data_IF_426788070228
#
_entry.id   IF_426788070228
#
_cell.length_a   1.000
_cell.length_b   1.000
_cell.length_c   1.000
_cell.angle_alpha   90.00
_cell.angle_beta   90.00
_cell.angle_gamma   90.00
#
_symmetry.space_group_name_H-M   'P 1'
#
loop_
_entity.id
_entity.type
_entity.pdbx_description
1 polymer ?
#
# COMPACT_ATOMS: atom_id res chain seq x y z
N UNK A 1 -44.52 -37.88 -14.61
CA UNK A 1 -43.42 -36.47 -14.59
C UNK A 1 -44.30 -35.83 -13.21
N UNK A 2 -43.25 -35.68 -12.03
CA UNK A 2 -41.64 -35.42 -11.89
C UNK A 2 -41.24 -36.36 -10.47
N UNK A 3 -40.15 -37.03 -10.96
CA UNK A 3 -39.59 -37.27 -9.96
C UNK A 3 -38.71 -36.31 -9.41
N UNK A 4 -38.85 -36.04 -7.84
CA UNK A 4 -38.03 -35.53 -7.13
C UNK A 4 -37.03 -36.10 -6.38
N UNK A 5 -35.77 -35.18 -7.17
CA UNK A 5 -34.06 -36.16 -6.64
C UNK A 5 -33.91 -35.11 -5.50
N UNK A 6 -33.97 -35.95 -4.42
CA UNK A 6 -33.65 -34.82 -2.91
C UNK A 6 -32.05 -34.93 -3.01
N UNK A 7 -31.16 -33.89 -3.00
CA UNK A 7 -30.28 -34.07 -2.70
C UNK A 7 -29.55 -34.81 -1.34
N UNK A 8 -28.23 -34.49 -1.50
CA UNK A 8 -27.86 -35.22 -0.23
C UNK A 8 -27.25 -34.14 1.12
N UNK A 9 -27.59 -34.08 1.91
CA UNK A 9 -27.14 -32.59 2.69
C UNK A 9 -25.72 -32.95 3.08
N UNK A 10 -24.84 -32.07 3.02
CA UNK A 10 -23.91 -31.63 3.38
C UNK A 10 -23.40 -32.23 4.60
N UNK A 11 -22.58 -33.46 5.21
CA UNK A 11 -22.32 -33.76 6.12
C UNK A 11 -21.32 -32.80 6.91
N UNK A 12 -22.38 -32.72 8.21
CA UNK A 12 -22.19 -31.70 9.11
C UNK A 12 -20.53 -32.69 9.74
N UNK A 13 -19.64 -32.34 9.07
CA UNK A 13 -18.21 -32.88 10.13
C UNK A 13 -18.55 -31.97 11.83
N UNK A 14 -18.88 -33.16 12.36
CA UNK A 14 -19.10 -32.88 14.03
C UNK A 14 -17.84 -32.38 14.92
N UNK A 15 -17.13 -30.98 15.65
CA UNK A 15 -15.66 -31.14 15.46
C UNK A 15 -15.60 -31.95 16.94
N UNK A 16 -14.54 -32.48 17.05
CA UNK A 16 -13.94 -33.44 17.83
C UNK A 16 -13.77 -32.28 19.15
N UNK A 17 -14.41 -33.31 20.71
CA UNK A 17 -13.63 -31.82 21.73
C UNK A 17 -12.44 -31.90 21.85
N UNK A 18 -11.67 -31.19 21.87
CA UNK A 18 -10.56 -30.39 22.24
C UNK A 18 -9.39 -29.90 21.56
N UNK A 19 -9.71 -29.85 20.11
CA UNK A 19 -8.73 -28.99 19.08
C UNK A 19 -9.61 -27.12 19.12
N UNK A 20 -8.36 -26.35 18.92
CA UNK A 20 -8.74 -25.02 18.95
C UNK A 20 -8.96 -24.49 17.24
N UNK A 21 -9.79 -23.97 16.67
CA UNK A 21 -9.10 -23.92 15.39
C UNK A 21 -8.58 -22.56 15.66
N UNK A 22 -7.46 -21.74 15.01
CA UNK A 22 -6.50 -20.89 14.58
C UNK A 22 -6.40 -20.29 13.39
N UNK A 23 -6.80 -19.10 12.70
CA UNK A 23 -6.63 -18.73 11.85
C UNK A 23 -4.92 -17.89 11.47
N UNK A 24 -4.17 -18.69 10.76
CA UNK A 24 -2.90 -18.12 10.71
C UNK A 24 -2.54 -16.74 9.35
N UNK A 25 -2.75 -15.76 9.01
CA UNK A 25 -2.02 -14.84 8.12
C UNK A 25 -1.01 -15.39 7.56
N UNK A 26 -0.77 -16.08 6.66
CA UNK A 26 0.18 -17.08 5.84
C UNK A 26 1.03 -16.26 4.79
N UNK A 27 2.21 -16.38 4.81
CA UNK A 27 2.84 -16.23 3.65
C UNK A 27 3.83 -16.93 2.63
N UNK A 28 4.26 -18.47 3.44
CA UNK A 28 4.51 -18.75 2.83
C UNK A 28 6.38 -18.56 3.16
N UNK A 29 6.61 -17.66 4.21
CA UNK A 29 8.22 -17.46 4.40
C UNK A 29 8.35 -18.25 5.80
N UNK A 30 9.78 -18.13 6.43
CA UNK A 30 10.10 -19.01 7.02
C UNK A 30 9.77 -18.85 8.88
N UNK A 31 9.25 -16.98 8.70
CA UNK A 31 8.67 -16.93 10.19
C UNK A 31 6.94 -17.33 10.26
N UNK A 32 6.47 -17.41 9.09
CA UNK A 32 4.91 -17.89 9.17
C UNK A 32 4.78 -19.31 8.57
N UNK A 33 6.06 -20.02 8.21
CA UNK A 33 6.35 -21.36 8.12
C UNK A 33 6.30 -21.87 9.48
N UNK A 34 7.44 -21.32 10.33
CA UNK A 34 7.34 -21.65 11.70
C UNK A 34 6.11 -21.82 12.51
N UNK A 35 5.23 -21.28 12.39
CA UNK A 35 4.05 -20.81 12.99
C UNK A 35 3.15 -22.15 13.19
N UNK A 36 2.97 -22.75 12.06
CA UNK A 36 2.06 -23.97 11.47
C UNK A 36 2.78 -24.76 13.00
N UNK A 37 3.45 -25.47 12.56
CA UNK A 37 3.76 -26.51 13.55
C UNK A 37 4.34 -26.58 14.82
N UNK A 38 4.49 -24.60 15.36
CA UNK A 38 4.91 -24.47 16.74
C UNK A 38 3.21 -24.22 17.38
N UNK A 39 2.33 -23.85 16.55
CA UNK A 39 0.85 -23.59 17.29
C UNK A 39 0.22 -24.61 17.01
N UNK A 40 0.29 -26.09 16.25
CA UNK A 40 -0.21 -27.27 16.56
C UNK A 40 0.45 -28.29 17.45
N UNK A 41 1.40 -27.98 17.68
CA UNK A 41 2.20 -28.55 19.22
C UNK A 41 1.87 -28.08 20.45
N UNK A 42 1.05 -27.20 20.07
CA UNK A 42 0.08 -25.98 21.41
C UNK A 42 -1.83 -26.39 21.24
N UNK A 43 -1.29 -27.45 20.17
CA UNK A 43 -3.35 -28.05 20.56
C UNK A 43 -4.00 -27.52 19.11
N UNK A 44 -3.64 -26.75 18.04
CA UNK A 44 -4.19 -26.20 17.55
C UNK A 44 -4.84 -26.23 16.19
N UNK A 45 -5.69 -26.30 15.48
CA UNK A 45 -5.81 -26.95 14.34
C UNK A 45 -5.59 -25.27 13.56
N UNK A 46 -4.60 -24.91 12.99
CA UNK A 46 -4.07 -24.15 12.13
C UNK A 46 -4.35 -23.86 10.99
N UNK A 47 -5.61 -23.08 10.46
CA UNK A 47 -6.07 -22.51 9.03
C UNK A 47 -4.77 -21.52 8.70
N UNK A 48 -4.63 -21.54 7.72
CA UNK A 48 -3.79 -20.66 6.64
C UNK A 48 -4.82 -19.49 5.64
N UNK A 49 -4.54 -18.47 5.84
CA UNK A 49 -4.97 -17.47 4.30
C UNK A 49 -3.75 -16.90 4.25
N UNK A 50 -3.64 -16.80 2.99
CA UNK A 50 -2.70 -15.95 2.06
C UNK A 50 -3.50 -15.19 1.01
N UNK A 51 -3.52 -13.45 1.70
CA UNK A 51 -4.15 -12.90 0.66
C UNK A 51 -3.15 -12.03 -0.17
N UNK A 52 -3.23 -12.60 -1.23
CA UNK A 52 -2.91 -12.22 -2.86
C UNK A 52 -2.34 -10.83 -3.04
N UNK A 53 -1.88 -9.58 -2.17
CA UNK A 53 -1.90 -8.49 -2.79
C UNK A 53 -1.20 -7.93 -3.83
N UNK A 54 -0.98 -8.97 -4.22
CA UNK A 54 0.34 -8.74 -5.66
C UNK A 54 2.06 -8.97 -4.91
N UNK A 55 2.60 -9.05 -6.29
CA UNK A 55 3.87 -9.20 -5.82
C UNK A 55 4.62 -11.12 -5.67
N UNK A 56 3.51 -11.54 -6.19
CA UNK A 56 4.06 -13.50 -6.12
C UNK A 56 3.31 -13.45 -8.04
N UNK A 57 4.13 -14.47 -8.06
CA UNK A 57 3.56 -14.96 -9.57
C UNK A 57 2.98 -16.45 -9.48
N UNK A 58 2.25 -17.40 -10.41
CA UNK A 58 1.83 -18.38 -10.15
C UNK A 58 2.84 -19.63 -9.36
N UNK A 59 4.07 -19.45 -9.56
CA UNK A 59 4.67 -20.54 -9.08
C UNK A 59 4.69 -20.31 -7.66
N UNK A 60 5.25 -18.86 -7.28
CA UNK A 60 4.69 -18.74 -5.87
C UNK A 60 3.71 -19.06 -5.05
N UNK A 61 2.76 -18.22 -5.67
CA UNK A 61 1.55 -18.97 -4.81
C UNK A 61 1.46 -20.07 -5.07
N UNK A 62 1.62 -20.89 -5.73
CA UNK A 62 1.58 -22.91 -5.95
C UNK A 62 2.26 -22.94 -4.77
N UNK A 63 3.70 -22.70 -4.39
CA UNK A 63 4.58 -23.20 -3.56
C UNK A 63 4.02 -22.38 -2.13
N UNK A 64 3.60 -21.83 -2.18
CA UNK A 64 2.78 -21.42 -0.83
C UNK A 64 1.77 -21.90 -0.05
N UNK A 65 1.05 -22.27 -1.08
CA UNK A 65 -0.08 -23.31 -0.84
C UNK A 65 -0.22 -24.82 -0.71
N UNK A 66 1.60 -25.15 -1.14
CA UNK A 66 2.06 -26.42 -1.16
C UNK A 66 2.58 -26.44 0.25
N UNK A 67 3.44 -25.54 0.36
CA UNK A 67 3.98 -25.31 1.47
C UNK A 67 3.13 -25.29 2.93
N UNK A 68 1.64 -24.58 2.79
CA UNK A 68 1.02 -24.77 4.43
C UNK A 68 0.43 -26.51 3.77
N UNK A 69 0.47 -26.86 3.01
CA UNK A 69 -0.12 -28.42 3.28
C UNK A 69 1.05 -29.15 3.94
N UNK A 70 2.28 -29.39 3.16
CA UNK A 70 3.16 -29.66 3.77
C UNK A 70 3.56 -29.33 4.91
N UNK A 71 3.54 -28.74 5.79
CA UNK A 71 3.16 -28.22 7.52
C UNK A 71 2.18 -28.42 8.04
N UNK A 72 1.31 -28.75 7.35
CA UNK A 72 0.13 -29.98 7.77
C UNK A 72 -0.80 -28.87 8.66
N UNK A 73 -1.14 -27.43 7.52
CA UNK A 73 -2.08 -27.05 7.96
C UNK A 73 -3.73 -27.53 7.83
N UNK A 74 -4.50 -27.34 8.60
CA UNK A 74 -6.01 -27.51 8.04
C UNK A 74 -6.64 -27.63 7.33
N UNK A 75 -6.60 -26.65 7.14
CA UNK A 75 -7.22 -25.97 5.41
C UNK A 75 -5.81 -24.72 5.01
N UNK A 76 -5.83 -24.60 3.99
CA UNK A 76 -5.67 -23.17 3.47
C UNK A 76 -6.55 -22.48 1.80
N UNK A 77 -6.50 -20.95 2.07
CA UNK A 77 -7.30 -20.73 1.42
C UNK A 77 -6.70 -19.42 0.68
N UNK A 78 -5.65 -19.04 -0.49
CA UNK A 78 -5.72 -18.11 -1.12
C UNK A 78 -6.90 -16.44 -1.43
N UNK A 79 -6.76 -16.11 -1.02
CA UNK A 79 -7.33 -14.69 -1.50
C UNK A 79 -7.18 -13.71 -2.32
N UNK A 80 -7.72 -13.23 -3.97
CA UNK A 80 -7.19 -12.08 -4.25
C UNK A 80 -7.50 -10.89 -3.35
N UNK A 81 -6.17 -10.25 -3.74
CA UNK A 81 -6.16 -8.96 -2.70
C UNK A 81 -6.47 -7.75 -3.55
N UNK A 82 -6.29 -7.89 -4.67
CA UNK A 82 -6.19 -6.78 -5.67
C UNK A 82 -7.48 -5.97 -5.87
N UNK A 83 -8.29 -6.30 -5.86
CA UNK A 83 -9.96 -5.51 -6.02
C UNK A 83 -9.36 -4.60 -4.69
N UNK A 84 -9.36 -5.45 -3.45
CA UNK A 84 -9.66 -4.57 -2.20
C UNK A 84 -8.11 -3.69 -2.22
N UNK A 85 -7.31 -4.07 -2.31
CA UNK A 85 -5.59 -2.81 -2.39
C UNK A 85 -6.20 -1.87 -3.00
N UNK A 86 -6.69 -1.80 -4.62
CA UNK A 86 -6.89 -1.12 -5.22
C UNK A 86 -8.23 0.24 -4.68
N UNK A 87 -9.35 -0.03 -3.93
CA UNK A 87 -10.37 0.18 -3.07
C UNK A 87 -10.38 0.79 -2.02
N UNK A 88 -9.13 -0.09 -1.09
CA UNK A 88 -9.16 0.28 0.45
C UNK A 88 -7.79 1.17 0.48
N UNK A 89 -7.01 1.06 -0.42
CA UNK A 89 -5.62 1.97 -0.08
C UNK A 89 -5.44 3.11 -1.55
N UNK A 90 -5.33 2.01 -2.83
CA UNK A 90 -4.62 3.01 -3.82
C UNK A 90 -5.44 4.13 -3.93
N UNK A 91 -6.94 4.10 -4.13
CA UNK A 91 -7.35 4.99 -4.49
C UNK A 91 -7.61 6.55 -4.08
N UNK A 92 -7.76 6.26 -2.03
CA UNK A 92 -7.77 7.27 -1.09
C UNK A 92 -6.01 7.92 -0.82
N UNK A 93 -5.10 6.97 -1.61
CA UNK A 93 -3.98 7.53 -1.22
C UNK A 93 -3.65 8.04 -2.22
N UNK A 94 -4.58 8.11 -3.82
CA UNK A 94 -4.39 9.12 -4.79
C UNK A 94 -4.83 10.24 -4.51
N UNK A 95 -6.56 9.98 -4.09
CA UNK A 95 -7.02 11.21 -3.58
C UNK A 95 -6.43 12.42 -2.70
N UNK A 96 -5.59 11.39 -1.62
CA UNK A 96 -4.63 12.71 -0.32
C UNK A 96 -3.67 12.62 -1.60
N UNK A 97 -2.96 12.40 -2.24
CA UNK A 97 -1.88 12.72 -3.08
C UNK A 97 -0.48 13.21 -1.78
N UNK A 98 -0.44 12.82 -1.20
CA UNK A 98 0.54 13.06 -0.37
C UNK A 98 1.43 11.73 -0.17
N UNK A 99 2.67 11.99 0.48
CA UNK A 99 3.51 10.80 1.65
C UNK A 99 3.66 10.97 2.87
N UNK A 100 3.76 10.15 3.03
CA UNK A 100 4.17 10.33 4.82
C UNK A 100 5.27 11.07 4.60
N UNK A 101 5.45 11.87 5.63
CA UNK A 101 6.52 13.14 6.04
C UNK A 101 6.74 13.46 4.92
N UNK A 102 5.91 13.62 3.79
CA UNK A 102 6.32 14.04 2.71
C UNK A 102 7.29 13.03 1.47
N UNK A 103 7.07 12.23 2.04
CA UNK A 103 8.32 11.39 0.90
C UNK A 103 7.78 9.56 1.15
N UNK A 104 7.14 9.19 1.86
CA UNK A 104 6.91 7.63 1.61
C UNK A 104 5.42 7.33 1.07
N UNK A 105 5.41 6.27 0.44
CA UNK A 105 4.12 6.20 -0.62
C UNK A 105 3.69 4.73 0.12
N UNK A 106 3.36 4.74 1.65
CA UNK A 106 2.53 3.73 3.01
C UNK A 106 2.76 2.11 2.16
N UNK A 107 3.95 1.81 0.98
CA UNK A 107 3.80 0.38 0.52
C UNK A 107 3.63 -0.64 1.55
N UNK A 108 3.63 -0.70 2.37
CA UNK A 108 3.03 -1.91 3.43
C UNK A 108 1.95 -1.77 3.78
N UNK A 109 0.60 -0.98 3.57
CA UNK A 109 -0.59 -0.93 3.81
C UNK A 109 -1.72 -2.08 3.73
N UNK A 110 -1.02 -3.26 2.70
CA UNK A 110 -1.53 -4.19 2.43
C UNK A 110 -1.36 -5.25 3.78
N UNK A 111 -1.13 -4.69 5.01
CA UNK A 111 -1.09 -5.88 6.14
C UNK A 111 -2.75 -5.36 6.89
N UNK A 112 -3.70 -4.77 6.56
CA UNK A 112 -4.78 -4.23 6.74
C UNK A 112 -5.81 -5.12 5.96
N UNK A 113 -5.18 -5.42 4.95
CA UNK A 113 -6.11 -6.11 3.92
C UNK A 113 -6.07 -7.53 4.12
N UNK A 114 -5.06 -8.02 4.64
CA UNK A 114 -5.14 -9.07 4.87
C UNK A 114 -5.23 -9.44 6.16
N UNK A 115 -5.24 -8.73 7.26
CA UNK A 115 -5.88 -8.64 8.72
C UNK A 115 -7.82 -8.87 8.18
N UNK A 116 -8.42 -7.75 7.23
CA UNK A 116 -9.37 -8.47 6.77
C UNK A 116 -9.80 -9.65 6.24
N UNK A 117 -9.23 -10.40 5.62
CA UNK A 117 -9.59 -11.44 4.95
C UNK A 117 -9.08 -12.56 5.90
N UNK A 118 -8.13 -12.68 7.08
CA UNK A 118 -7.77 -13.39 7.93
C UNK A 118 -9.21 -13.43 9.25
N UNK A 119 -9.52 -12.22 9.17
CA UNK A 119 -10.24 -12.44 10.25
C UNK A 119 -12.04 -12.90 9.56
N UNK A 120 -12.25 -12.48 8.22
CA UNK A 120 -13.21 -12.74 7.25
C UNK A 120 -13.04 -14.59 7.49
N UNK A 121 -12.22 -14.94 7.51
CA UNK A 121 -11.78 -16.95 7.22
C UNK A 121 -12.46 -17.17 8.93
N UNK A 122 -11.75 -16.43 9.86
CA UNK A 122 -11.63 -16.92 11.21
C UNK A 122 -13.36 -17.03 11.53
N UNK A 123 -14.09 -15.79 11.50
CA UNK A 123 -15.39 -15.68 11.10
C UNK A 123 -16.51 -17.11 10.74
N UNK A 124 -16.12 -17.00 9.32
CA UNK A 124 -16.45 -18.35 8.47
C UNK A 124 -16.65 -19.71 9.16
N UNK A 125 -15.47 -19.85 9.96
CA UNK A 125 -14.91 -21.06 10.65
C UNK A 125 -15.61 -21.04 12.15
N UNK A 126 -15.93 -19.91 12.79
CA UNK A 126 -16.47 -19.84 13.68
C UNK A 126 -15.44 -19.79 15.09
N UNK A 127 -14.28 -19.32 14.53
CA UNK A 127 -13.24 -19.25 15.54
C UNK A 127 -12.96 -17.39 15.84
N UNK A 128 -12.41 -17.34 16.78
CA UNK A 128 -12.13 -15.85 17.38
C UNK A 128 -10.29 -16.17 17.65
N UNK A 129 -9.75 -16.84 17.28
CA UNK A 129 -8.46 -17.24 17.42
C UNK A 129 -7.62 -16.41 16.07
N UNK A 130 -6.84 -15.78 16.15
CA UNK A 130 -5.61 -15.38 14.97
C UNK A 130 -4.43 -15.48 15.06
N UNK A 131 -3.57 -16.03 14.17
CA UNK A 131 -2.38 -15.71 14.32
C UNK A 131 -1.57 -14.79 13.09
N UNK A 132 0.05 -14.26 13.49
CA UNK A 132 0.48 -13.65 12.40
C UNK A 132 1.95 -13.98 13.29
N UNK A 133 2.68 -13.83 11.94
CA UNK A 133 4.09 -13.78 12.35
C UNK A 133 5.07 -12.85 12.32
N UNK A 134 4.35 -11.85 12.33
CA UNK A 134 5.12 -10.24 13.12
C UNK A 134 6.08 -10.22 14.26
N UNK A 135 7.06 -9.88 14.01
CA UNK A 135 8.45 -9.37 14.58
C UNK A 135 7.83 -8.42 15.98
N UNK A 136 8.26 -8.61 17.24
CA UNK A 136 8.28 -7.32 17.95
C UNK A 136 8.99 -5.98 17.73
N UNK A 137 9.18 -5.60 16.75
CA UNK A 137 10.92 -5.10 16.24
C UNK A 137 10.39 -3.89 15.48
N UNK A 138 9.09 -4.19 14.62
CA UNK A 138 8.75 -3.27 13.37
C UNK A 138 7.51 -2.79 13.47
N UNK A 139 7.05 -1.60 12.55
CA UNK A 139 5.48 -1.17 12.89
C UNK A 139 4.70 -2.07 12.60
N UNK A 140 4.41 -3.56 11.84
CA UNK A 140 3.75 -4.29 11.57
C UNK A 140 3.09 -5.11 12.46
N UNK A 141 3.97 -5.26 13.35
CA UNK A 141 3.20 -5.74 14.67
C UNK A 141 1.99 -4.92 15.02
N UNK A 142 2.06 -3.66 14.81
CA UNK A 142 0.91 -2.41 15.63
C UNK A 142 0.25 -2.01 14.60
N UNK A 143 0.04 -2.54 13.29
CA UNK A 143 -0.92 -2.56 12.31
C UNK A 143 -1.67 -3.62 12.33
N UNK A 144 -1.14 -4.31 12.42
CA UNK A 144 -1.51 -6.23 12.53
C UNK A 144 -2.68 -5.83 13.67
N UNK A 145 -1.87 -5.39 15.18
CA UNK A 145 -2.92 -5.72 16.46
C UNK A 145 -3.47 -4.93 16.48
N UNK A 146 -4.10 -3.13 15.90
CA UNK A 146 -4.51 -2.52 15.80
C UNK A 146 -5.52 -2.51 15.30
N UNK A 147 -5.63 -3.29 13.81
CA UNK A 147 -6.62 -3.49 12.99
C UNK A 147 -7.33 -4.81 13.51
N UNK A 148 -6.83 -5.55 14.03
CA UNK A 148 -7.52 -6.63 14.56
C UNK A 148 -8.36 -6.62 15.60
N UNK A 149 -7.93 -5.39 17.02
CA UNK A 149 -8.74 -4.89 17.75
C UNK A 149 -10.15 -4.02 17.27
N UNK A 150 -9.37 -3.18 16.50
CA UNK A 150 -10.53 -2.42 15.73
C UNK A 150 -11.95 -3.19 15.59
N UNK A 151 -11.96 -3.93 14.90
CA UNK A 151 -12.82 -5.15 14.05
C UNK A 151 -13.93 -6.12 14.58
N UNK A 152 -13.13 -6.16 16.04
CA UNK A 152 -13.64 -7.30 16.79
C UNK A 152 -12.92 -7.77 17.86
N UNK A 153 -13.19 -8.76 19.14
CA UNK A 153 -13.27 -9.41 20.00
C UNK A 153 -12.94 -10.98 19.69
N UNK A 154 -11.06 -10.84 18.92
CA UNK A 154 -10.36 -11.52 18.49
C UNK A 154 -9.10 -11.92 19.52
N UNK A 155 -8.91 -13.11 19.87
CA UNK A 155 -7.22 -13.53 20.55
C UNK A 155 -6.33 -13.49 19.55
N UNK A 156 -5.25 -12.54 20.15
CA UNK A 156 -4.23 -12.36 18.65
C UNK A 156 -3.38 -13.47 19.24
N UNK A 157 -2.81 -14.19 18.73
CA UNK A 157 -1.41 -15.61 18.63
C UNK A 157 -0.20 -14.85 18.28
N UNK A 158 0.47 -14.40 18.23
CA UNK A 158 1.99 -14.14 17.45
C UNK A 158 3.05 -14.80 18.00
N UNK A 159 3.42 -16.12 17.34
CA UNK A 159 4.17 -17.36 17.90
C UNK A 159 5.57 -16.44 17.97
N UNK A 160 5.97 -15.55 16.69
CA UNK A 160 7.49 -14.80 16.78
C UNK A 160 7.94 -14.23 17.28
N UNK A 161 6.68 -13.32 18.48
CA UNK A 161 7.05 -12.71 19.77
C UNK A 161 6.72 -13.38 20.75
N UNK A 162 6.61 -14.52 20.73
CA UNK A 162 6.29 -15.49 22.06
C UNK A 162 8.07 -16.19 22.19
N UNK A 163 8.51 -16.53 21.14
CA UNK A 163 9.55 -17.04 20.86
C UNK A 163 10.64 -15.86 21.11
N UNK A 164 10.82 -14.54 20.78
CA UNK A 164 11.70 -13.99 20.65
C UNK A 164 12.06 -12.93 22.43
N UNK A 165 10.89 -13.19 22.87
CA UNK A 165 11.02 -13.21 24.83
C UNK A 165 12.23 -14.27 25.25
N UNK A 166 12.49 -15.52 24.55
CA UNK A 166 13.72 -16.15 25.20
C UNK A 166 14.62 -16.65 24.25
N UNK A 167 14.79 -16.43 22.62
CA UNK A 167 15.86 -16.93 22.00
C UNK A 167 16.14 -15.32 21.35
N UNK A 168 17.77 -14.54 21.73
CA UNK A 168 18.22 -13.71 21.04
C UNK A 168 18.47 -13.69 19.52
N UNK A 169 18.43 -15.20 19.10
CA UNK A 169 18.84 -15.31 18.00
C UNK A 169 17.80 -16.16 16.98
N UNK A 170 16.33 -15.51 16.86
CA UNK A 170 15.07 -15.73 16.83
C UNK A 170 14.84 -16.60 15.21
N UNK A 171 15.48 -16.35 14.22
CA UNK A 171 15.73 -16.96 12.54
C UNK A 171 16.52 -18.24 12.95
N UNK A 172 17.35 -18.61 13.72
CA UNK A 172 17.87 -19.73 13.76
C UNK A 172 17.20 -20.49 14.35
N UNK A 173 16.55 -19.97 15.79
CA UNK A 173 15.74 -21.11 16.45
C UNK A 173 14.70 -21.04 15.16
N UNK A 174 14.50 -20.74 14.53
CA UNK A 174 12.78 -21.28 13.82
C UNK A 174 13.45 -22.08 12.64
N UNK A 175 14.35 -21.83 12.31
CA UNK A 175 14.99 -22.61 11.25
C UNK A 175 15.01 -23.89 11.60
N UNK A 176 16.07 -24.13 12.92
CA UNK A 176 16.82 -25.31 13.39
C UNK A 176 14.95 -26.03 14.11
N UNK A 177 14.11 -25.87 14.47
CA UNK A 177 12.99 -26.13 15.03
C UNK A 177 11.93 -26.72 13.24
N UNK A 178 11.74 -26.13 12.24
CA UNK A 178 11.88 -26.77 11.46
C UNK A 178 12.44 -28.00 10.52
N UNK A 179 13.95 -27.77 10.51
CA UNK A 179 14.60 -28.80 10.12
C UNK A 179 14.22 -29.69 11.23
N UNK A 180 14.90 -29.72 12.23
CA UNK A 180 14.61 -30.80 13.68
C UNK A 180 13.06 -31.50 13.30
N UNK A 181 12.24 -30.97 12.48
CA UNK A 181 10.80 -32.01 12.16
C UNK A 181 10.45 -32.23 10.37
N UNK A 182 11.76 -32.52 9.79
CA UNK A 182 11.89 -32.55 8.77
C UNK A 182 11.34 -31.86 7.61
N UNK A 183 11.07 -30.76 7.95
CA UNK A 183 10.57 -29.37 7.15
C UNK A 183 11.92 -28.91 6.32
N UNK A 184 12.19 -29.10 5.12
CA UNK A 184 12.45 -27.71 4.28
C UNK A 184 13.00 -26.83 4.71
N UNK A 185 14.05 -25.69 4.76
CA UNK A 185 14.24 -24.34 5.17
C UNK A 185 14.53 -23.81 4.13
N UNK A 186 13.98 -22.90 2.59
CA UNK A 186 14.70 -21.97 1.85
C UNK A 186 15.95 -21.48 2.50
N UNK A 187 17.16 -21.83 1.77
CA UNK A 187 18.26 -20.91 1.85
C UNK A 187 18.40 -19.45 1.65
N UNK A 188 17.66 -18.41 1.75
CA UNK A 188 17.58 -17.25 1.66
C UNK A 188 17.68 -16.25 2.95
N UNK A 189 19.05 -16.46 3.21
CA UNK A 189 19.58 -15.17 3.89
C UNK A 189 19.60 -13.92 3.56
N UNK A 190 18.80 -13.41 2.70
CA UNK A 190 19.04 -11.76 2.42
C UNK A 190 19.87 -11.29 3.09
N UNK A 191 20.78 -10.20 2.66
CA UNK A 191 21.36 -9.27 3.24
C UNK A 191 20.84 -8.17 3.79
N UNK A 192 19.24 -7.78 3.49
CA UNK A 192 18.14 -6.81 3.62
C UNK A 192 16.52 -7.85 3.87
N UNK A 193 15.38 -7.23 4.78
CA UNK A 193 14.29 -7.09 4.80
C UNK A 193 13.46 -6.98 3.88
N UNK A 194 13.34 -8.01 2.83
CA UNK A 194 12.09 -6.67 1.58
C UNK A 194 10.95 -6.97 1.68
N UNK A 195 10.05 -6.69 1.74
CA UNK A 195 8.44 -6.48 1.41
C UNK A 195 8.23 -5.88 0.21
N UNK A 196 7.36 -6.69 -0.52
CA UNK A 196 7.00 -6.29 -1.88
C UNK A 196 5.48 -6.91 -2.10
N UNK A 197 4.63 -6.54 -2.80
CA UNK A 197 3.11 -6.50 -3.23
C UNK A 197 2.77 -5.52 -4.36
N UNK A 198 1.90 -5.25 -4.44
CA UNK A 198 1.09 -4.47 -5.95
C UNK A 198 1.43 -3.16 -5.69
N UNK A 199 1.80 -2.55 -4.52
CA UNK A 199 2.10 -1.02 -4.34
C UNK A 199 3.76 -0.75 -4.40
N UNK A 200 4.29 -2.00 -4.04
CA UNK A 200 5.66 -1.22 -4.65
C UNK A 200 6.28 -2.54 -3.66
N UNK A 201 8.10 -1.79 -3.80
CA UNK A 201 9.14 -2.97 -2.81
C UNK A 201 9.69 -1.76 -1.98
N UNK A 202 10.04 -2.11 -0.78
CA UNK A 202 10.98 -1.69 0.39
C UNK A 202 11.90 -2.45 0.69
N UNK A 203 13.22 -2.06 0.89
CA UNK A 203 14.16 -2.74 1.77
C UNK A 203 14.63 -2.01 3.04
N UNK A 204 15.24 -3.04 3.80
CA UNK A 204 15.87 -2.42 5.16
C UNK A 204 17.01 -3.06 5.47
N UNK A 205 18.12 -3.12 5.95
CA UNK A 205 19.10 -3.92 6.73
C UNK A 205 19.95 -3.88 6.19
N UNK A 206 21.52 -4.19 6.20
CA UNK A 206 22.76 -4.05 5.95
C UNK A 206 23.04 -2.27 6.13
N UNK A 207 23.85 -1.90 5.29
CA UNK A 207 24.48 -0.36 4.94
C UNK A 207 23.46 1.02 5.29
N UNK A 208 22.28 0.30 4.81
CA UNK A 208 20.92 1.19 5.14
C UNK A 208 20.63 1.33 6.71
N UNK A 209 20.70 0.53 7.72
CA UNK A 209 20.37 0.77 8.76
C UNK A 209 21.56 1.21 9.45
N UNK A 210 22.47 0.98 8.86
CA UNK A 210 23.76 1.91 9.24
C UNK A 210 23.66 3.55 8.88
N UNK A 211 23.23 4.06 8.17
CA UNK A 211 23.32 5.53 7.65
C UNK A 211 23.85 5.46 6.03
N UNK A 212 24.58 4.24 5.93
CA UNK A 212 25.36 4.45 4.43
C UNK A 212 24.54 4.13 3.23
N UNK A 213 25.15 5.01 2.37
CA UNK A 213 24.38 4.72 0.97
C UNK A 213 24.32 3.04 0.68
N UNK A 214 22.81 3.11 -0.19
CA UNK A 214 22.78 1.67 -0.50
C UNK A 214 23.12 1.06 -1.21
N UNK A 215 23.65 -0.32 -1.19
CA UNK A 215 24.38 -1.28 -2.24
C UNK A 215 23.70 -1.72 -3.31
N UNK A 216 24.12 -2.18 -4.15
CA UNK A 216 23.63 -2.58 -5.95
C UNK A 216 22.22 -3.87 -5.17
N UNK A 217 22.69 -4.63 -4.28
CA UNK A 217 21.29 -5.43 -3.95
C UNK A 217 20.62 -5.00 -3.46
N UNK A 218 19.99 -3.71 -3.39
CA UNK A 218 18.70 -2.45 -2.93
C UNK A 218 17.99 -2.27 -3.97
N UNK A 219 18.05 -2.98 -4.97
CA UNK A 219 16.96 -2.84 -6.68
C UNK A 219 15.89 -4.09 -6.60
N UNK A 220 14.83 -3.84 -6.71
CA UNK A 220 14.00 -4.76 -6.31
C UNK A 220 13.58 -4.71 -8.01
N UNK A 221 12.34 -3.71 -8.68
CA UNK A 221 12.00 -3.67 -9.57
C UNK A 221 13.18 -2.23 -10.90
N UNK A 222 12.64 -1.40 -10.12
CA UNK A 222 13.69 0.07 -10.72
C UNK A 222 14.61 -0.14 -11.62
N UNK A 223 15.25 -0.11 -12.38
CA UNK A 223 16.36 -0.15 -12.96
C UNK A 223 17.48 0.38 -12.97
N UNK A 224 18.68 0.40 -12.34
CA UNK A 224 19.56 1.54 -12.36
C UNK A 224 20.05 2.31 -14.02
N UNK A 225 20.23 3.36 -13.43
CA UNK A 225 20.62 4.42 -14.71
C UNK A 225 21.13 4.06 -16.01
N UNK A 226 22.07 3.44 -15.67
CA UNK A 226 23.05 2.38 -16.81
C UNK A 226 22.01 1.54 -17.40
N UNK A 227 20.74 1.56 -17.13
CA UNK A 227 20.32 0.23 -17.92
C UNK A 227 18.97 1.22 -18.24
N UNK A 228 18.58 1.83 -18.39
CA UNK A 228 17.83 2.73 -18.68
C UNK A 228 17.25 3.07 -20.10
N UNK A 229 16.26 2.82 -20.74
CA UNK A 229 15.75 2.84 -22.03
C UNK A 229 16.13 4.16 -22.65
N UNK A 230 16.86 4.38 -23.82
CA UNK A 230 16.91 5.82 -24.45
C UNK A 230 15.74 6.52 -25.00
N UNK A 231 14.71 5.86 -25.38
CA UNK A 231 13.91 6.48 -26.17
C UNK A 231 12.55 6.89 -24.73
N UNK A 232 12.04 7.82 -25.02
CA UNK A 232 11.07 8.31 -23.52
C UNK A 232 9.76 7.61 -23.53
N UNK A 233 9.09 7.30 -22.65
CA UNK A 233 8.11 6.66 -22.40
C UNK A 233 6.71 7.84 -22.12
N UNK A 234 5.85 7.67 -23.18
CA UNK A 234 4.81 8.81 -23.09
C UNK A 234 3.58 7.37 -22.96
N UNK A 235 2.89 8.13 -21.82
CA UNK A 235 1.66 6.86 -21.42
C UNK A 235 0.34 8.48 -20.60
N UNK A 236 -1.12 8.11 -21.83
CA UNK A 236 -2.08 8.34 -20.94
C UNK A 236 -2.93 7.63 -20.12
N UNK A 237 -3.33 8.53 -18.97
CA UNK A 237 -3.95 8.37 -17.90
C UNK A 237 -5.76 8.89 -18.04
N UNK A 238 -6.63 8.17 -17.94
CA UNK A 238 -7.84 8.52 -17.77
C UNK A 238 -8.48 8.35 -16.01
N UNK A 239 -9.04 9.58 -16.23
CA UNK A 239 -9.56 9.73 -14.86
C UNK A 239 -10.89 10.00 -15.03
N UNK A 240 -11.97 9.73 -13.67
CA UNK A 240 -13.52 9.30 -13.49
C UNK A 240 -13.52 9.88 -12.19
N UNK A 241 -13.90 10.79 -11.72
CA UNK A 241 -13.68 11.29 -10.10
C UNK A 241 -12.74 10.97 -9.38
N UNK A 242 -11.79 11.52 -9.86
CA UNK A 242 -10.71 11.35 -9.56
C UNK A 242 -9.78 9.72 -9.52
N UNK A 243 -10.54 8.61 -9.81
CA UNK A 243 -10.48 7.45 -10.11
C UNK A 243 -9.69 7.33 -11.37
N UNK A 244 -8.82 6.44 -11.61
CA UNK A 244 -7.76 5.97 -12.94
C UNK A 244 -8.69 5.20 -12.95
N UNK A 245 -8.98 5.37 -14.61
CA UNK A 245 -10.30 3.92 -15.00
C UNK A 245 -9.48 3.24 -16.61
N UNK A 246 -8.76 4.04 -16.85
CA UNK A 246 -7.82 3.61 -18.03
C UNK A 246 -6.35 4.08 -18.42
N UNK A 247 -5.63 2.83 -19.03
CA UNK A 247 -4.61 3.64 -19.36
C UNK A 247 -4.29 3.54 -21.18
N UNK A 248 -4.00 4.38 -22.15
CA UNK A 248 -4.02 4.40 -23.05
C UNK A 248 -5.07 4.33 -23.78
N UNK A 249 -5.98 5.10 -23.30
CA UNK A 249 -7.64 4.52 -24.30
C UNK A 249 -7.96 3.48 -23.78
N UNK A 250 -7.53 2.20 -23.01
CA UNK A 250 -7.67 1.27 -22.78
C UNK A 250 -8.52 0.86 -21.11
N UNK A 251 -9.83 0.39 -21.19
CA UNK A 251 -10.17 0.46 -19.55
C UNK A 251 -9.68 -0.71 -19.18
N UNK A 252 -8.82 -0.48 -18.02
CA UNK A 252 -8.63 -1.55 -16.76
C UNK A 252 -8.79 -1.37 -15.27
N UNK A 253 -9.18 -2.91 -15.13
CA UNK A 253 -9.46 -2.78 -13.46
C UNK A 253 -8.27 -2.03 -12.60
N UNK A 254 -8.79 -1.51 -11.72
CA UNK A 254 -7.37 -0.63 -10.56
C UNK A 254 -6.28 -1.40 -10.59
N UNK A 255 -6.08 -2.54 -9.98
CA UNK A 255 -5.60 -3.21 -9.66
C UNK A 255 -3.88 -3.71 -10.85
N UNK A 256 -4.68 -4.47 -12.43
CA UNK A 256 -4.02 -4.42 -13.36
C UNK A 256 -3.42 -3.18 -13.85
N UNK A 257 -4.95 -1.85 -13.34
CA UNK A 257 -3.87 -0.80 -13.90
C UNK A 257 -2.57 -0.10 -13.03
N UNK A 258 -2.79 -0.78 -11.94
CA UNK A 258 -0.96 -0.08 -10.98
C UNK A 258 -0.31 -1.13 -11.64
N UNK A 259 -0.50 -2.30 -11.87
CA UNK A 259 0.53 -3.25 -11.98
C UNK A 259 1.51 -3.40 -13.47
N UNK A 260 0.25 -2.76 -14.33
CA UNK A 260 0.84 -2.32 -15.92
C UNK A 260 1.48 -0.95 -15.53
N UNK A 261 1.34 0.38 -14.45
CA UNK A 261 2.11 1.41 -14.38
C UNK A 261 3.64 0.93 -13.71
N UNK A 262 3.19 -0.20 -12.78
CA UNK A 262 4.61 -0.47 -11.86
C UNK A 262 5.74 -1.37 -13.18
N UNK A 263 5.25 -2.20 -14.20
CA UNK A 263 6.10 -2.76 -15.31
C UNK A 263 6.27 -2.19 -16.33
N UNK A 264 5.78 -1.09 -16.68
CA UNK A 264 6.07 0.48 -17.48
C UNK A 264 7.08 1.37 -17.19
N UNK A 265 6.88 2.22 -15.53
CA UNK A 265 7.63 2.64 -15.21
C UNK A 265 9.01 2.16 -14.76
N UNK A 266 9.12 1.12 -13.81
CA UNK A 266 9.94 0.39 -13.41
C UNK A 266 11.39 0.47 -14.58
N UNK A 267 11.55 -0.42 -15.38
CA UNK A 267 12.73 -0.17 -15.95
C UNK A 267 13.07 1.49 -16.45
N UNK A 268 12.63 2.52 -16.61
CA UNK A 268 13.14 3.53 -16.16
C UNK A 268 13.37 4.58 -14.65
N UNK A 269 13.72 3.46 -14.20
CA UNK A 269 14.10 3.61 -12.48
C UNK A 269 13.10 4.82 -11.87
N UNK A 270 11.62 5.56 -12.33
CA UNK A 270 10.95 6.09 -11.98
C UNK A 270 10.40 5.87 -10.72
N UNK A 271 9.97 5.95 -9.60
CA UNK A 271 9.47 5.94 -8.59
C UNK A 271 10.43 5.13 -7.27
N UNK A 272 11.86 4.99 -7.50
CA UNK A 272 12.46 4.59 -6.69
C UNK A 272 13.07 6.07 -5.66
N UNK A 273 13.13 6.07 -3.93
CA UNK A 273 13.46 6.95 -3.47
C UNK A 273 13.91 6.21 -2.04
N UNK A 274 14.38 6.88 -1.31
CA UNK A 274 14.65 6.59 -0.21
C UNK A 274 13.84 7.48 1.13
N UNK A 275 12.93 6.57 2.07
CA UNK A 275 12.66 7.16 3.36
C UNK A 275 13.63 7.45 4.56
N UNK A 276 13.90 8.33 5.24
CA UNK A 276 14.39 8.41 6.51
C UNK A 276 13.20 9.78 7.48
N UNK A 277 12.59 9.16 8.60
CA UNK A 277 11.75 9.62 9.31
C UNK A 277 11.60 8.93 10.76
N UNK A 278 10.69 9.25 10.96
CA UNK A 278 10.03 8.62 12.18
C UNK A 278 9.19 7.64 11.50
N UNK A 279 9.49 6.65 12.99
CA UNK A 279 8.73 5.13 12.96
C UNK A 279 7.49 4.83 14.22
N UNK A 280 6.46 4.44 14.10
CA UNK A 280 5.16 3.88 15.32
C UNK A 280 5.56 4.33 16.51
N UNK A 281 6.69 3.12 16.24
CA UNK A 281 7.96 2.52 17.75
C UNK A 281 8.29 3.60 18.25
N UNK A 282 8.60 4.49 17.53
CA UNK A 282 9.18 5.90 18.40
C UNK A 282 11.09 5.61 17.92
N UNK A 283 10.99 5.10 16.97
CA UNK A 283 12.62 4.74 16.51
C UNK A 283 12.58 5.88 15.20
N UNK A 284 13.89 6.13 14.76
CA UNK A 284 14.23 7.05 13.46
C UNK A 284 14.02 5.22 12.55
N UNK A 285 13.50 5.44 11.19
CA UNK A 285 13.35 4.74 10.20
C UNK A 285 14.24 4.90 9.24
N UNK A 286 14.89 4.12 8.34
CA UNK A 286 15.39 4.23 6.66
C UNK A 286 15.36 3.50 6.22
N UNK A 287 14.86 3.20 4.97
CA UNK A 287 14.47 2.27 3.71
C UNK A 287 14.61 2.97 2.35
N UNK A 288 15.01 2.06 1.57
CA UNK A 288 14.85 2.21 0.20
C UNK A 288 13.46 1.76 -0.27
N UNK A 289 12.92 2.14 -0.98
CA UNK A 289 11.21 1.98 -1.89
C UNK A 289 11.69 2.30 -3.02
N UNK A 290 10.87 1.22 -3.62
CA UNK A 290 10.73 1.42 -5.19
C UNK A 290 8.53 1.49 -5.43
N UNK A 291 8.15 2.69 -5.87
CA UNK A 291 6.84 2.62 -6.29
C UNK A 291 6.56 2.98 -7.82
N UNK A 292 6.98 2.41 -8.67
CA UNK A 292 6.49 3.11 -10.05
C UNK A 292 5.45 3.73 -10.07
N UNK A 293 4.71 2.56 -10.11
CA UNK A 293 3.31 2.86 -10.30
C UNK A 293 2.14 3.73 -9.46
N UNK A 294 2.12 4.21 -8.35
CA UNK A 294 1.82 5.31 -7.64
C UNK A 294 2.67 6.16 -7.50
N UNK A 295 4.10 6.72 -8.18
CA UNK A 295 4.48 7.49 -8.48
C UNK A 295 4.18 8.14 -10.17
N UNK A 296 3.27 7.22 -10.65
CA UNK A 296 2.99 7.76 -11.88
C UNK A 296 1.12 8.51 -12.05
N UNK A 297 1.08 7.55 -11.12
CA UNK A 297 -0.76 7.89 -10.26
C UNK A 297 -1.15 9.16 -9.87
N UNK A 298 0.42 9.42 -8.71
CA UNK A 298 0.38 10.84 -8.19
C UNK A 298 0.44 11.90 -8.71
N UNK A 299 1.58 11.64 -9.86
CA UNK A 299 1.94 12.93 -10.57
C UNK A 299 0.78 13.15 -12.16
N UNK A 300 0.08 12.07 -12.46
CA UNK A 300 -0.95 12.41 -13.27
C UNK A 300 -2.56 13.12 -12.12
N UNK A 301 -2.89 12.37 -11.34
CA UNK A 301 -3.58 12.60 -10.39
C UNK A 301 -3.43 14.35 -9.88
N UNK A 302 -2.59 14.34 -9.65
CA UNK A 302 -2.26 15.84 -9.55
C UNK A 302 -1.98 17.02 -10.24
N UNK A 303 -1.33 16.32 -11.57
CA UNK A 303 -1.99 17.52 -12.63
C UNK A 303 -3.19 17.67 -13.10
N UNK A 304 -3.91 16.55 -12.92
CA UNK A 304 -5.27 17.15 -13.22
C UNK A 304 -6.10 17.78 -12.23
N UNK A 305 -5.39 17.63 -10.67
CA UNK A 305 -6.64 18.38 -9.99
C UNK A 305 -5.83 19.96 -9.74
N UNK A 306 -4.83 20.22 -9.93
CA UNK A 306 -4.16 21.67 -10.41
C UNK A 306 -4.67 22.20 -11.43
N UNK A 307 -5.40 21.46 -12.30
CA UNK A 307 -5.87 22.20 -13.47
C UNK A 307 -7.69 22.21 -13.06
N UNK A 308 -8.27 21.43 -12.15
CA UNK A 308 -9.78 21.41 -12.29
C UNK A 308 -10.13 22.31 -10.90
N UNK A 309 -9.27 21.85 -9.92
CA UNK A 309 -9.75 22.37 -8.49
C UNK A 309 -9.18 24.21 -7.98
N UNK A 310 -9.97 24.82 -7.46
CA UNK A 310 -9.67 26.16 -7.41
C UNK A 310 -9.06 26.13 -6.51
N UNK A 311 -7.97 27.40 -6.00
CA UNK A 311 -6.59 27.89 -5.49
C UNK A 311 -6.92 27.62 -3.57
N UNK A 312 -8.22 27.31 -3.60
CA UNK A 312 -8.24 26.95 -1.64
C UNK A 312 -8.86 25.96 -1.57
N UNK A 313 -8.90 24.87 -2.88
CA UNK A 313 -8.94 23.25 -2.59
C UNK A 313 -7.77 23.01 -2.55
N UNK A 314 -6.86 23.28 -3.49
CA UNK A 314 -5.59 23.02 -3.86
C UNK A 314 -4.91 23.62 -2.23
N UNK A 315 -5.29 24.34 -1.60
CA UNK A 315 -4.07 24.44 -0.41
C UNK A 315 -4.22 23.81 0.84
N UNK A 316 -6.36 23.95 0.81
CA UNK A 316 -6.79 22.99 2.29
C UNK A 316 -6.64 21.30 2.04
N UNK A 317 -6.83 21.07 1.00
CA UNK A 317 -6.68 19.32 0.87
C UNK A 317 -5.61 18.75 1.14
N UNK A 318 -4.39 19.08 1.08
CA UNK A 318 -3.18 18.76 1.65
C UNK A 318 -2.85 18.30 3.37
N UNK A 319 -3.92 19.83 4.09
CA UNK A 319 -4.22 19.31 5.55
C UNK A 319 -4.60 17.72 5.98
N UNK A 320 -5.75 17.60 4.91
CA UNK A 320 -6.75 16.54 5.11
C UNK A 320 -5.39 15.25 4.78
N UNK A 321 -4.80 15.71 3.73
CA UNK A 321 -4.39 14.13 3.19
C UNK A 321 -3.28 13.61 4.28
N UNK A 322 -2.34 14.63 4.68
CA UNK A 322 -1.72 14.81 5.80
C UNK A 322 -1.74 14.13 7.42
N UNK A 323 -2.73 13.88 7.57
CA UNK A 323 -3.66 13.72 8.45
C UNK A 323 -3.94 12.14 8.46
N UNK A 324 -5.07 11.71 7.21
CA UNK A 324 -5.31 10.68 6.32
C UNK A 324 -3.96 9.64 6.44
N UNK A 325 -2.86 10.34 5.83
CA UNK A 325 -1.66 9.16 5.84
C UNK A 325 -1.05 8.91 7.01
N UNK A 326 -0.81 10.10 7.86
CA UNK A 326 -0.42 9.67 9.03
C UNK A 326 -1.30 8.74 9.90
N UNK A 327 -2.75 8.64 9.90
CA UNK A 327 -3.43 7.45 10.64
C UNK A 327 -3.50 6.09 9.78
N UNK A 328 -3.12 6.25 8.83
CA UNK A 328 -2.47 4.97 8.14
C UNK A 328 -1.33 4.50 7.91
N UNK A 329 -0.64 5.66 8.13
CA UNK A 329 0.95 4.84 8.98
C UNK A 329 0.82 4.62 9.97
N UNK A 330 0.40 4.90 11.01
CA UNK A 330 0.33 4.73 12.40
C UNK A 330 0.10 3.46 12.86
N UNK A 331 -0.97 2.74 12.19
CA UNK A 331 -1.96 1.76 12.36
C UNK A 331 -3.84 2.21 12.58
N UNK A 332 -4.08 3.24 12.32
CA UNK A 332 -5.08 3.66 12.54
C UNK A 332 -6.15 3.16 11.52
N UNK A 333 -5.86 2.54 10.99
CA UNK A 333 -6.50 2.10 9.12
C UNK A 333 -7.83 2.24 9.62
N UNK A 334 -8.64 1.38 10.57
CA UNK A 334 -10.37 1.14 10.90
C UNK A 334 -10.45 2.56 11.80
N UNK A 335 -10.34 3.67 12.13
CA UNK A 335 -10.32 4.98 12.98
C UNK A 335 -11.56 5.42 12.13
N UNK A 336 -12.23 6.13 12.84
CA UNK A 336 -13.33 6.66 12.29
C UNK A 336 -13.24 7.91 11.37
N UNK A 337 -12.30 8.61 12.06
CA UNK A 337 -11.55 9.56 11.54
C UNK A 337 -11.00 9.32 9.87
N UNK A 338 -10.10 8.04 9.72
CA UNK A 338 -9.50 8.15 8.47
C UNK A 338 -10.92 7.69 7.53
N UNK A 339 -12.31 7.52 7.98
CA UNK A 339 -13.17 7.47 6.68
C UNK A 339 -14.08 8.61 6.37
N UNK A 340 -13.83 9.49 7.88
CA UNK A 340 -14.26 11.00 7.17
C UNK A 340 -13.27 11.91 6.84
N UNK A 341 -11.99 11.90 6.54
CA UNK A 341 -10.87 12.51 5.84
C UNK A 341 -11.31 11.53 4.44
N UNK A 342 -11.89 10.44 4.16
CA UNK A 342 -11.91 10.05 2.97
C UNK A 342 -13.31 10.26 2.52
N UNK A 343 -14.28 10.79 3.08
CA UNK A 343 -15.66 11.62 2.87
C UNK A 343 -15.01 12.99 1.99
N UNK A 344 -14.26 13.49 2.74
CA UNK A 344 -13.52 14.51 2.51
C UNK A 344 -12.98 14.43 0.86
N UNK A 345 -11.86 13.60 1.07
CA UNK A 345 -11.30 13.27 -0.03
C UNK A 345 -12.08 13.28 -1.55
N UNK A 346 -13.00 11.97 -1.25
CA UNK A 346 -13.98 11.60 -2.40
C UNK A 346 -14.58 13.49 -2.42
N UNK A 347 -15.13 13.60 -2.31
CA UNK A 347 -16.05 14.91 -2.32
C UNK A 347 -14.90 15.99 -2.99
N UNK A 348 -13.92 16.51 -3.23
CA UNK A 348 -13.19 16.72 -3.81
C UNK A 348 -13.32 16.13 -5.09
N UNK A 349 -13.13 14.89 -5.46
CA UNK A 349 -13.16 14.00 -6.59
C UNK A 349 -14.41 14.50 -7.97
N UNK A 350 -15.26 15.53 -7.40
CA UNK A 350 -16.08 15.26 -7.67
C UNK A 350 -16.40 16.10 -9.64
N UNK A 351 -15.18 16.65 -9.90
CA UNK A 351 -15.11 17.37 -11.56
C UNK A 351 -13.55 17.20 -11.70
N UNK A 352 -12.96 15.75 -10.85
CA UNK A 352 -11.35 15.53 -10.92
C UNK A 352 -11.31 14.17 -12.64
N UNK A 353 -12.07 14.98 -13.97
CA UNK A 353 -12.23 14.10 -15.08
C UNK A 353 -11.45 14.74 -16.14
N UNK A 354 -11.05 13.51 -16.62
CA UNK A 354 -9.93 14.27 -17.55
C UNK A 354 -9.11 12.90 -17.93
N UNK A 355 -7.80 13.39 -19.27
CA UNK A 355 -6.86 12.40 -19.56
C UNK A 355 -5.52 13.41 -19.36
N UNK A 356 -4.61 12.41 -18.47
CA UNK A 356 -3.22 13.14 -18.38
C UNK A 356 -2.20 12.35 -19.16
N UNK A 357 -1.51 13.02 -20.05
CA UNK A 357 -0.19 12.37 -20.67
C UNK A 357 1.23 12.34 -19.65
N UNK A 358 1.60 11.60 -19.19
CA UNK A 358 2.82 11.19 -18.96
C UNK A 358 4.04 11.28 -20.04
N UNK A 359 5.48 11.69 -19.54
CA UNK A 359 6.19 11.53 -19.95
C UNK A 359 7.59 11.04 -18.89
N UNK A 360 8.31 9.90 -19.34
CA UNK A 360 9.56 10.24 -18.80
C UNK A 360 10.68 9.90 -19.81
N UNK A 361 12.30 10.13 -19.37
CA UNK A 361 13.02 9.61 -19.74
C UNK A 361 14.11 9.36 -18.57
N UNK A 362 13.55 8.77 -17.61
CA UNK A 362 14.55 8.68 -16.54
C UNK A 362 14.80 9.13 -15.32
N UNK A 363 14.10 8.41 -13.86
CA UNK A 363 14.34 8.66 -12.61
C UNK A 363 13.18 9.56 -11.92
N UNK A 364 12.56 10.27 -13.01
CA UNK A 364 11.55 11.05 -12.64
C UNK A 364 10.33 11.11 -13.85
N UNK A 365 9.06 11.47 -13.31
CA UNK A 365 7.61 11.26 -14.17
C UNK A 365 7.05 12.42 -14.47
N UNK A 366 7.33 13.01 -15.80
CA UNK A 366 6.36 14.52 -15.88
C UNK A 366 4.99 14.43 -16.22
N UNK A 367 3.53 15.26 -15.61
CA UNK A 367 2.51 15.55 -16.69
C UNK A 367 3.15 16.73 -17.92
N UNK A 368 2.95 16.07 -18.85
CA UNK A 368 3.03 16.90 -20.21
C UNK A 368 1.94 17.14 -21.05
N UNK A 369 0.54 17.04 -20.40
CA UNK A 369 -0.47 17.48 -20.85
C UNK A 369 -1.66 16.91 -19.99
N UNK A 370 -3.02 17.49 -19.98
CA UNK A 370 -3.67 17.60 -19.37
C UNK A 370 -5.48 18.09 -19.95
N UNK A 371 -6.24 17.11 -20.39
CA UNK A 371 -7.40 17.78 -21.28
C UNK A 371 -8.29 17.65 -19.88
N UNK A 372 -9.33 18.31 -19.77
CA UNK A 372 -10.31 18.16 -19.10
C UNK A 372 -11.58 19.42 -19.39
N UNK A 373 -12.73 18.34 -19.08
CA UNK A 373 -13.80 19.08 -19.53
C UNK A 373 -13.99 20.40 -18.48
N UNK A 374 -13.16 19.96 -17.52
CA UNK A 374 -13.60 21.22 -16.06
C UNK A 374 -12.26 21.90 -16.02
N UNK A 375 -11.34 22.24 -16.81
CA UNK A 375 -10.09 23.25 -16.87
C UNK A 375 -10.68 23.97 -16.43
N UNK A 376 -10.21 24.78 -15.58
CA UNK A 376 -10.45 26.24 -15.16
C UNK A 376 -9.08 27.33 -15.96
N UNK A 377 -9.84 27.52 -16.92
CA UNK A 377 -9.24 27.94 -17.98
C UNK A 377 -11.11 28.92 -18.50
N UNK A 378 -10.16 30.10 -18.78
CA UNK A 378 -11.23 31.00 -19.65
C UNK A 378 -10.55 31.43 -20.88
N UNK A 379 -11.91 31.50 -21.70
CA UNK A 379 -11.52 31.67 -23.17
C UNK A 379 -10.83 33.41 -23.32
N UNK A 380 -11.13 33.56 -22.64
CA UNK A 380 -10.45 35.43 -22.75
C UNK A 380 -9.35 36.04 -21.97
N UNK A 381 -8.88 34.79 -21.09
CA UNK A 381 -7.77 34.74 -20.31
C UNK A 381 -6.56 33.84 -20.09
N UNK A 382 -5.68 34.40 -20.78
CA UNK A 382 -4.43 33.42 -21.11
C UNK A 382 -3.45 33.93 -20.12
N UNK A 383 -2.85 32.77 -19.14
CA UNK A 383 -1.57 33.90 -18.79
C UNK A 383 -0.85 34.13 -19.63
N UNK A 384 -0.21 35.94 -18.67
CA UNK A 384 1.20 36.29 -19.56
C UNK A 384 0.39 36.61 -21.02
N UNK A 385 -0.62 36.29 -21.36
CA UNK A 385 -0.71 36.32 -22.99
C UNK A 385 -2.15 37.55 -23.75
N UNK A 386 -3.36 37.22 -22.61
CA UNK A 386 -4.40 37.98 -22.80
C UNK A 386 -4.92 38.03 -21.40
N UNK A 387 -5.55 39.03 -21.37
CA UNK A 387 -6.83 38.84 -19.98
C UNK A 387 -8.38 40.04 -20.67
N UNK A 388 -9.40 39.55 -19.90
CA UNK A 388 -10.35 40.27 -20.02
C UNK A 388 -10.72 41.68 -18.96
N UNK A 389 -9.85 41.34 -17.92
CA UNK A 389 -9.47 42.46 -17.25
C UNK A 389 -8.67 43.73 -17.74
N UNK A 390 -9.03 44.84 -17.16
CA UNK A 390 -8.48 46.04 -18.07
C UNK A 390 -6.46 46.19 -16.66
N UNK A 391 -6.15 47.09 -16.88
CA UNK A 391 -4.76 47.40 -16.25
C UNK A 391 -5.12 48.01 -15.11
N UNK A 392 -6.31 49.07 -14.87
CA UNK A 392 -7.25 49.48 -13.92
C UNK A 392 -7.50 49.04 -12.65
N UNK A 393 -8.14 47.51 -13.25
CA UNK A 393 -8.15 46.59 -12.38
C UNK A 393 -7.24 45.65 -11.42
N UNK A 394 -6.29 45.46 -12.08
CA UNK A 394 -4.80 44.90 -11.77
C UNK A 394 -4.36 45.89 -10.98
N UNK A 395 -4.37 46.86 -11.70
CA UNK A 395 -3.67 47.86 -10.01
C UNK A 395 -4.08 47.92 -9.35
N UNK A 396 -5.50 47.98 -9.07
CA UNK A 396 -6.88 48.02 -7.60
C UNK A 396 -6.45 47.04 -6.71
N UNK A 397 -6.35 45.48 -7.52
CA UNK A 397 -6.25 44.79 -7.22
C UNK A 397 -4.60 44.22 -5.87
N UNK A 398 -3.93 44.77 -6.56
CA UNK A 398 -2.51 44.56 -6.99
C UNK A 398 -2.31 45.77 -5.11
N UNK A 399 -2.87 46.66 -5.45
CA UNK A 399 -2.95 48.13 -3.95
C UNK A 399 -3.83 47.60 -2.92
N UNK A 400 -4.57 47.06 -2.95
CA UNK A 400 -5.29 45.86 -2.09
C UNK A 400 -5.09 44.93 -1.68
N UNK A 401 -4.60 43.72 -2.17
CA UNK A 401 -3.80 42.69 -1.86
C UNK A 401 -2.56 42.69 -1.51
N UNK A 402 -1.93 43.87 -1.82
CA UNK A 402 -0.66 43.68 -1.03
C UNK A 402 -0.63 44.41 0.41
N UNK A 403 -1.65 45.49 0.55
CA UNK A 403 -1.27 46.28 1.15
C UNK A 403 -1.08 46.31 2.48
N UNK A 404 -1.76 45.19 3.30
CA UNK A 404 -1.40 44.44 5.01
C UNK A 404 0.20 44.26 4.50
N UNK A 405 0.83 43.66 3.65
CA UNK A 405 2.28 43.52 3.37
C UNK A 405 3.65 44.77 3.16
N UNK A 406 2.67 46.00 2.73
CA UNK A 406 3.13 47.22 2.18
C UNK A 406 3.09 47.75 3.80
N UNK A 407 2.34 48.29 4.22
CA UNK A 407 2.47 49.01 5.90
C UNK A 407 3.22 48.09 6.38
N UNK A 408 3.51 46.61 7.03
CA UNK A 408 4.54 45.85 8.02
C UNK A 408 5.65 46.92 7.41
N UNK A 409 5.62 46.62 6.55
CA UNK A 409 6.92 47.06 5.58
C UNK A 409 7.78 48.12 6.00
N UNK A 410 6.18 49.42 5.72
CA UNK A 410 6.49 50.91 6.17
C UNK A 410 6.91 51.24 7.69
N UNK A 411 6.14 50.22 8.68
CA UNK A 411 5.92 50.76 9.69
C UNK A 411 7.29 49.80 10.85
N UNK A 412 8.43 48.94 10.01
CA UNK A 412 9.26 48.20 10.63
C UNK A 412 10.45 48.08 10.08
N UNK A 413 10.73 49.06 9.07
CA UNK A 413 12.14 49.24 9.02
C UNK A 413 12.55 50.30 9.12
#
# INVERSE_FOLDING_TARGET
>A
MSQSTASPSPASRVPSPGTKDIVLAFSGGLDTSFCIPYLQAKGYAVHTVFADTGGVDEEERDFIEKRAAELGAASHVTVDGGPAIWSGFVKPFVWAGEGYQGQYPLLVSDRYLIVDAALKRADALGTRIIAHGCTGMGNDQVRFDLAVKALGDYEIVAPIREIQKEHTQTRAYEQKYLEERGFGVRAKQKAYTINENLLGVTMSGGEIDRWEAPGEGTRGWCAPRSAWPIEPLTVTLKFEHGEAVAVDGKPLEGAKLLAKLNKLFAPYGVGRGMYTGDTVIGLKGRIVFEAPGLIALLAAHRALEDAVLTKQQNRFKPDVARKWVELVYEGFYHDPLKTDLEAFLDSSQAKVNGEVTLETRGGRVDAVAVKSPHLLNAKGATYAQSADWGVAEAEGFIKLFGMSSTLYAQVNR
#
